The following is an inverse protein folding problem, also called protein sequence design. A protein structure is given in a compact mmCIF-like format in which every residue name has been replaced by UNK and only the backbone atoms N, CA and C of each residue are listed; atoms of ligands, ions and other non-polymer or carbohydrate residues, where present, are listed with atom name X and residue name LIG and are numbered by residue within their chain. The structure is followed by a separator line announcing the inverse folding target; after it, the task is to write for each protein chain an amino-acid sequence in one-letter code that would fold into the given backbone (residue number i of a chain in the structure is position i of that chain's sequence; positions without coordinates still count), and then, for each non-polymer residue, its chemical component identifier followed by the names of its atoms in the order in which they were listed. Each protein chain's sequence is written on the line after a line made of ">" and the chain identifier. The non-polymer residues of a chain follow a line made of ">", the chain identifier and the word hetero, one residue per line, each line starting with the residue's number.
data_IF_196129744386
#
_entry.id   IF_196129744386
#
_cell.length_a   1.000
_cell.length_b   1.000
_cell.length_c   1.000
_cell.angle_alpha   90.00
_cell.angle_beta   90.00
_cell.angle_gamma   90.00
#
_symmetry.space_group_name_H-M   'P 1'
#
loop_
_entity.id
_entity.type
_entity.pdbx_description
1 polymer ?
#
# COMPACT_ATOMS: atom_id res chain seq x y z
N UNK A 1 -12.92 -16.94 0.75
CA UNK A 1 -11.90 -16.49 -0.24
C UNK A 1 -12.57 -15.48 -0.76
N UNK A 2 -12.90 -14.62 -0.29
CA UNK A 2 -13.66 -13.09 -0.93
C UNK A 2 -12.65 -12.00 -1.06
N UNK A 3 -12.40 -11.46 -2.58
CA UNK A 3 -11.47 -11.01 -2.98
C UNK A 3 -10.32 -11.21 -3.45
N UNK A 4 -9.85 -11.30 -4.41
CA UNK A 4 -8.59 -11.18 -4.72
C UNK A 4 -7.97 -10.01 -4.51
N UNK A 5 -7.22 -9.53 -3.59
CA UNK A 5 -7.33 -8.12 -3.27
C UNK A 5 -5.93 -7.74 -3.33
N UNK A 6 -5.06 -8.49 -2.84
CA UNK A 6 -3.90 -8.63 -3.15
C UNK A 6 -3.48 -8.99 -4.77
N UNK A 7 -3.94 -9.69 -5.51
CA UNK A 7 -3.35 -9.79 -6.39
C UNK A 7 -4.05 -8.47 -7.64
N UNK A 8 -4.76 -7.88 -7.19
CA UNK A 8 -5.67 -6.94 -8.20
C UNK A 8 -5.04 -5.56 -7.89
N UNK A 9 -4.62 -5.48 -6.38
CA UNK A 9 -3.87 -3.58 -6.07
C UNK A 9 -2.43 -4.63 -6.66
N UNK A 10 -1.72 -5.70 -6.52
CA UNK A 10 -0.09 -6.01 -7.38
C UNK A 10 -0.53 -5.74 -9.04
N UNK A 11 -1.69 -6.51 -9.84
CA UNK A 11 -1.71 -6.24 -11.05
C UNK A 11 -1.85 -4.61 -10.96
N UNK A 12 -2.38 -3.99 -10.43
CA UNK A 12 -2.92 -2.44 -10.93
C UNK A 12 -1.38 -1.51 -10.71
N UNK A 13 -0.15 -2.10 -9.65
CA UNK A 13 0.68 -1.35 -9.14
C UNK A 13 1.80 -1.82 -9.94
N UNK A 14 1.41 -2.66 -10.78
CA UNK A 14 2.33 -3.53 -12.16
C UNK A 14 2.74 -2.25 -13.19
N UNK A 15 2.06 -1.26 -13.23
CA UNK A 15 2.14 0.09 -13.99
C UNK A 15 3.07 0.96 -13.85
N UNK A 16 3.78 1.71 -14.45
CA UNK A 16 5.13 2.60 -13.87
C UNK A 16 4.74 3.74 -12.91
N UNK A 17 3.23 3.87 -13.21
CA UNK A 17 2.76 5.41 -12.52
C UNK A 17 1.83 5.14 -11.32
N UNK A 18 2.77 4.53 -10.05
CA UNK A 18 2.59 4.38 -8.85
C UNK A 18 1.92 5.56 -8.28
N UNK A 19 1.08 6.51 -8.11
CA UNK A 19 0.47 7.65 -7.66
C UNK A 19 -0.18 7.22 -6.49
N UNK A 20 -0.25 7.50 -5.27
CA UNK A 20 -1.29 7.47 -3.83
C UNK A 20 -2.91 7.73 -4.55
N UNK A 21 -3.05 8.55 -5.65
CA UNK A 21 -4.26 8.86 -6.16
C UNK A 21 -4.99 7.71 -7.28
N UNK A 22 -4.15 6.56 -8.22
CA UNK A 22 -4.34 5.87 -8.59
C UNK A 22 -4.69 4.73 -8.17
N UNK A 23 -4.14 4.43 -6.62
CA UNK A 23 -4.23 3.37 -5.85
C UNK A 23 -5.54 3.60 -4.67
N UNK A 24 -5.67 4.39 -4.41
CA UNK A 24 -6.72 5.34 -3.74
C UNK A 24 -8.10 4.63 -4.69
N UNK A 25 -8.27 5.43 -6.27
CA UNK A 25 -9.01 5.23 -7.15
C UNK A 25 -9.50 3.61 -7.24
N UNK A 26 -8.62 2.69 -7.54
CA UNK A 26 -8.31 0.74 -7.35
C UNK A 26 -9.35 0.57 -6.28
N UNK A 27 -8.73 1.19 -5.30
CA UNK A 27 -8.73 0.26 -4.08
C UNK A 27 -11.03 0.84 -3.66
N UNK A 28 -10.96 1.93 -3.84
CA UNK A 28 -12.14 2.63 -4.15
C UNK A 28 -13.53 1.31 -5.10
N UNK A 29 -12.52 1.10 -6.05
CA UNK A 29 -13.34 0.45 -7.34
C UNK A 29 -12.99 -1.27 -6.29
N UNK A 30 -12.67 -1.79 -6.10
CA UNK A 30 -12.46 -3.06 -6.34
C UNK A 30 -13.12 -3.73 -4.74
N UNK A 31 -12.88 -2.77 -3.62
CA UNK A 31 -13.33 -3.06 -2.29
C UNK A 31 -14.12 -2.46 -1.60
N UNK A 32 -13.93 -1.15 -1.63
CA UNK A 32 -14.93 0.06 -0.79
C UNK A 32 -16.13 -0.23 -1.53
N UNK A 33 -16.32 0.15 -2.95
CA UNK A 33 -17.78 0.40 -3.78
C UNK A 33 -18.22 -1.28 -4.09
N UNK A 34 -17.61 -2.35 -3.50
CA UNK A 34 -18.53 -3.25 -4.45
C UNK A 34 -19.34 -4.12 -3.27
N UNK A 35 -20.48 -4.25 -3.56
CA UNK A 35 -21.52 -4.94 -3.24
C UNK A 35 -21.60 -6.87 -2.38
N UNK A 36 -20.00 -7.14 -2.66
CA UNK A 36 -20.01 -8.70 -2.35
C UNK A 36 -19.86 -8.56 -0.69
N UNK A 37 -19.78 -7.83 0.01
CA UNK A 37 -19.69 -7.49 1.59
C UNK A 37 -21.56 -6.55 1.46
N UNK A 38 -21.95 -7.52 2.93
CA UNK A 38 -23.35 -6.72 2.61
C UNK A 38 -23.04 -5.40 3.22
N UNK A 39 -24.27 -4.58 2.30
CA UNK A 39 -24.37 -2.90 2.70
C UNK A 39 -24.09 -2.42 3.68
N UNK A 40 -24.51 -2.93 4.45
CA UNK A 40 -24.21 -2.71 6.00
C UNK A 40 -23.23 -3.00 7.19
N UNK A 41 -22.48 -3.81 6.12
CA UNK A 41 -20.63 -4.35 7.13
C UNK A 41 -19.82 -3.28 6.52
N UNK A 42 -18.98 -2.83 7.73
CA UNK A 42 -17.92 -1.78 7.45
C UNK A 42 -16.98 -3.02 6.94
N UNK A 43 -15.62 -2.30 6.12
CA UNK A 43 -15.07 -3.02 5.93
C UNK A 43 -14.08 -2.43 6.39
N UNK A 44 -12.77 -3.43 6.17
CA UNK A 44 -11.40 -2.85 7.01
C UNK A 44 -10.33 -3.83 6.02
N UNK A 45 -9.26 -2.86 6.05
CA UNK A 45 -8.11 -3.49 4.98
C UNK A 45 -7.00 -3.15 5.11
N UNK A 46 -5.98 -3.27 5.15
CA UNK A 46 -4.74 -2.90 5.51
C UNK A 46 -3.76 -3.68 4.91
N UNK A 47 -2.71 -3.22 3.86
CA UNK A 47 -1.85 -3.89 2.96
C UNK A 47 -0.47 -3.14 2.90
N UNK A 48 0.50 -4.28 2.95
CA UNK A 48 1.67 -3.45 2.54
C UNK A 48 2.42 -3.78 0.94
N UNK A 49 2.57 -3.42 0.03
CA UNK A 49 3.10 -3.53 -1.17
C UNK A 49 4.71 -3.08 -1.52
N UNK A 50 5.66 -3.94 -2.19
CA UNK A 50 6.88 -3.71 -2.52
C UNK A 50 7.15 -3.89 -3.77
N UNK A 51 7.43 -2.71 -4.37
CA UNK A 51 7.99 -2.36 -5.70
C UNK A 51 9.63 -2.15 -6.03
N UNK A 52 10.37 -3.41 -6.62
CA UNK A 52 11.40 -3.07 -7.19
C UNK A 52 10.96 -2.03 -8.58
N UNK A 53 12.43 -1.19 -8.04
CA UNK A 53 12.55 -0.20 -9.22
C UNK A 53 14.09 -0.68 -9.53
N UNK A 54 14.16 -0.42 -10.89
CA UNK A 54 15.54 -0.34 -11.49
C UNK A 54 15.59 0.88 -12.62
N UNK A 55 16.46 1.37 -11.57
CA UNK A 55 16.84 3.20 -12.43
C UNK A 55 18.09 2.67 -13.89
N UNK A 56 17.84 4.11 -14.22
CA UNK A 56 18.69 4.04 -15.51
C UNK A 56 20.09 3.57 -14.89
N UNK A 57 20.51 4.20 -14.26
CA UNK A 57 22.03 3.86 -13.63
C UNK A 57 22.22 2.42 -13.41
N UNK A 58 21.34 1.44 -13.53
CA UNK A 58 21.04 -0.02 -12.82
C UNK A 58 21.28 0.14 -11.52
N UNK A 59 21.25 1.34 -10.81
CA UNK A 59 20.92 1.12 -9.53
C UNK A 59 19.39 0.71 -8.81
N UNK A 60 18.90 -0.15 -7.56
CA UNK A 60 17.91 -0.82 -7.45
C UNK A 60 17.41 -0.03 -6.29
N UNK A 61 16.10 0.45 -6.37
CA UNK A 61 15.74 0.68 -5.29
C UNK A 61 13.85 -0.26 -4.82
N UNK A 62 13.72 0.13 -3.82
CA UNK A 62 12.10 -0.40 -3.42
C UNK A 62 11.32 0.33 -3.01
N UNK A 63 10.00 0.38 -3.28
CA UNK A 63 9.25 1.51 -3.22
C UNK A 63 8.61 0.32 -1.98
N UNK A 64 8.48 1.01 -0.51
CA UNK A 64 7.30 0.80 0.10
C UNK A 64 6.29 1.22 0.79
N UNK A 65 5.44 0.51 -0.61
CA UNK A 65 4.03 1.24 0.00
C UNK A 65 2.99 0.41 1.00
N UNK A 66 2.34 1.55 2.21
CA UNK A 66 1.36 1.00 3.12
C UNK A 66 0.15 1.68 2.77
N UNK A 67 -1.18 1.00 2.72
CA UNK A 67 -2.39 1.51 2.61
C UNK A 67 -3.42 0.69 3.58
N UNK A 68 -4.30 1.62 4.29
CA UNK A 68 -5.30 0.84 5.08
C UNK A 68 -6.16 1.89 5.38
N UNK A 69 -7.33 1.35 5.96
CA UNK A 69 -8.61 2.06 6.65
C UNK A 69 -9.36 2.07 7.70
N UNK A 70 -8.23 1.19 8.75
CA UNK A 70 -8.31 0.89 10.12
C UNK A 70 -7.51 2.38 10.82
N UNK A 71 -7.92 2.47 12.05
CA UNK A 71 -7.78 3.77 12.64
C UNK A 71 -6.12 3.62 12.39
N UNK A 72 -5.52 2.71 13.01
CA UNK A 72 -4.15 2.94 12.77
C UNK A 72 -3.56 1.46 11.81
N UNK A 73 -1.78 1.39 11.78
CA UNK A 73 -1.33 0.37 10.71
C UNK A 73 -0.08 1.17 11.36
N UNK A 74 0.50 -0.38 12.04
CA UNK A 74 2.39 0.02 12.11
C UNK A 74 2.72 -0.90 11.16
N UNK A 75 3.94 0.00 10.87
CA UNK A 75 4.57 -0.73 9.80
C UNK A 75 5.88 -1.07 10.24
N UNK A 76 6.85 -1.91 9.66
CA UNK A 76 8.12 -1.85 10.05
C UNK A 76 9.00 -2.45 8.91
N UNK A 77 9.77 -1.93 8.71
CA UNK A 77 11.06 -2.82 7.06
C UNK A 77 12.26 -2.33 7.46
N UNK A 78 13.48 -2.74 7.26
CA UNK A 78 15.10 -3.03 7.08
C UNK A 78 15.41 -3.43 5.60
N UNK A 79 16.38 -2.73 5.82
CA UNK A 79 17.21 -3.48 4.40
C UNK A 79 18.19 -4.48 5.21
N UNK A 80 19.05 -5.01 4.34
CA UNK A 80 20.55 -5.85 4.70
C UNK A 80 21.30 -4.56 4.77
N UNK A 81 21.33 -3.53 4.49
CA UNK A 81 22.25 -2.63 5.15
C UNK A 81 22.19 -1.91 6.00
N UNK A 82 20.84 -1.93 6.88
CA UNK A 82 20.56 -1.04 8.22
C UNK A 82 20.54 -1.76 9.07
N UNK A 83 21.26 -1.35 10.26
CA UNK A 83 21.50 -2.10 11.93
C UNK A 83 20.24 -1.44 12.42
N UNK A 84 19.01 -0.67 11.63
CA UNK A 84 17.64 -1.16 12.90
C UNK A 84 16.73 -1.07 12.14
N UNK A 85 15.70 -1.54 12.51
CA UNK A 85 14.23 -1.68 11.94
C UNK A 85 14.04 0.00 11.72
N UNK A 86 13.05 0.47 10.57
CA UNK A 86 12.71 1.92 10.23
C UNK A 86 11.01 1.06 10.94
N UNK A 87 10.29 2.05 11.56
CA UNK A 87 9.25 1.93 12.06
C UNK A 87 8.64 3.50 11.90
N UNK A 88 7.34 2.86 11.23
CA UNK A 88 6.12 3.95 11.10
C UNK A 88 4.63 3.89 11.64
N UNK A 89 4.23 4.83 12.40
CA UNK A 89 2.99 4.23 12.67
C UNK A 89 1.87 5.31 11.69
N UNK A 90 1.25 4.80 11.35
CA UNK A 90 0.32 5.27 10.11
C UNK A 90 -1.13 5.15 10.59
N UNK A 91 -1.79 6.34 10.09
CA UNK A 91 -3.03 6.67 11.02
C UNK A 91 -4.06 7.52 10.41
N UNK A 92 -5.71 6.83 10.48
CA UNK A 92 -6.17 7.29 9.54
C UNK A 92 -6.86 9.10 10.12
N UNK A 93 -6.43 9.76 9.40
CA UNK A 93 -6.86 11.23 9.52
C UNK A 93 -8.91 11.13 9.88
N UNK A 94 -9.21 12.11 10.60
CA UNK A 94 -10.67 12.28 10.83
C UNK A 94 -11.26 12.43 10.43
N UNK A 95 -11.32 12.87 8.80
CA UNK A 95 -11.66 12.84 7.68
C UNK A 95 -11.82 12.11 6.04
N UNK A 96 -10.41 11.20 6.68
CA UNK A 96 -10.02 10.46 5.38
C UNK A 96 -10.94 9.18 5.38
N UNK A 97 -11.10 8.41 4.50
CA UNK A 97 -11.72 7.03 3.98
C UNK A 97 -10.51 5.96 4.30
N UNK A 98 -9.32 6.53 4.07
CA UNK A 98 -8.17 5.72 3.42
C UNK A 98 -6.70 6.59 3.71
N UNK A 99 -5.70 6.00 3.99
CA UNK A 99 -4.31 6.55 4.72
C UNK A 99 -3.76 5.24 3.62
N UNK A 100 -2.45 6.44 2.62
CA UNK A 100 -1.65 5.78 1.77
C UNK A 100 -0.70 6.47 2.05
N UNK A 101 0.49 5.78 2.65
CA UNK A 101 2.22 6.60 2.80
C UNK A 101 2.91 5.52 1.46
N UNK A 102 4.20 5.96 1.05
CA UNK A 102 4.99 5.68 0.20
C UNK A 102 6.40 6.04 0.64
N UNK A 103 7.03 4.82 1.17
CA UNK A 103 8.84 5.11 1.32
C UNK A 103 9.24 4.73 0.07
N UNK A 104 10.59 5.25 -0.17
CA UNK A 104 11.70 4.95 -1.23
C UNK A 104 12.85 4.43 -0.46
N UNK A 105 13.31 3.46 -0.72
CA UNK A 105 14.27 2.63 0.31
C UNK A 105 15.46 2.34 -0.99
N UNK A 106 16.46 3.18 -0.88
CA UNK A 106 17.63 2.63 -1.96
C UNK A 106 18.31 1.32 -1.33
N UNK A 107 18.35 0.41 -2.07
CA UNK A 107 19.07 -0.77 -2.17
C UNK A 107 20.81 -0.43 -2.09
N UNK A 108 20.85 -0.11 -3.00
CA UNK A 108 22.59 0.23 -3.55
C UNK A 108 23.51 1.28 -2.70
#
# INVERSE_FOLDING_TARGET
>A
MKSLFSKSISDACSNDDLTPDTIRDHINHIFLNRTMTPTNAEKYFGFILLKMITNENQSRSVEVLCAHNTQTMFVGYMTTKQSKVTTCLSELHSNDSLTINIDSVRLT
#
